data_IF_969078698360
#
_entry.id   IF_969078698360
#
_cell.length_a   1.000
_cell.length_b   1.000
_cell.length_c   1.000
_cell.angle_alpha   90.00
_cell.angle_beta   90.00
_cell.angle_gamma   90.00
#
_symmetry.space_group_name_H-M   'P 1'
#
loop_
_entity.id
_entity.type
_entity.pdbx_description
1 polymer ?
#
# COMPACT_ATOMS: atom_id res chain seq x y z
N UNK A 1 -17.96 -4.55 -1.92
CA UNK A 1 -16.88 -4.24 -1.76
C UNK A 1 -17.23 -2.90 -0.91
N UNK A 2 -15.79 -2.62 0.07
CA UNK A 2 -15.19 -2.17 0.90
C UNK A 2 -14.47 -1.51 0.88
N UNK A 3 -14.62 0.07 0.63
CA UNK A 3 -14.05 1.20 0.43
C UNK A 3 -13.94 2.29 1.33
N UNK A 4 -12.69 2.31 2.02
CA UNK A 4 -12.27 3.32 2.58
C UNK A 4 -11.49 4.55 2.38
N UNK A 5 -11.91 5.76 2.81
CA UNK A 5 -11.33 6.72 1.84
C UNK A 5 -10.83 7.81 3.17
N UNK A 6 -10.19 8.45 3.14
CA UNK A 6 -9.04 9.45 3.98
C UNK A 6 -9.01 10.98 3.29
N UNK A 7 -9.61 12.11 4.16
CA UNK A 7 -8.96 13.28 3.34
C UNK A 7 -7.55 13.60 3.00
N UNK A 8 -6.54 12.77 3.68
CA UNK A 8 -5.32 12.93 3.70
C UNK A 8 -4.42 11.64 2.93
N UNK A 9 -3.52 11.89 2.29
CA UNK A 9 -2.61 10.66 2.28
C UNK A 9 -1.68 10.41 3.29
N UNK A 10 -1.72 11.10 4.65
CA UNK A 10 -1.10 10.88 5.75
C UNK A 10 -0.68 8.73 6.31
N UNK A 11 0.64 9.09 6.89
CA UNK A 11 0.34 7.33 6.87
C UNK A 11 -0.04 7.41 8.40
N UNK A 12 -0.46 8.19 9.47
CA UNK A 12 -0.40 7.56 10.51
C UNK A 12 -2.18 7.27 10.41
N UNK A 13 -2.65 7.36 9.91
CA UNK A 13 -4.03 6.66 9.70
C UNK A 13 -3.76 5.18 9.03
N UNK A 14 -2.96 4.84 7.99
CA UNK A 14 -2.64 3.92 7.44
C UNK A 14 -1.89 2.78 8.57
N UNK A 15 -1.22 3.68 9.75
CA UNK A 15 -0.54 3.10 10.50
C UNK A 15 -1.71 2.16 11.39
N UNK A 16 -2.49 3.43 12.06
CA UNK A 16 -3.72 3.00 12.75
C UNK A 16 -4.82 1.44 12.10
N UNK A 17 -4.85 1.83 10.72
CA UNK A 17 -5.87 0.99 10.06
C UNK A 17 -5.38 -0.56 10.01
N UNK A 18 -4.25 -0.42 9.34
CA UNK A 18 -3.23 -2.13 9.53
C UNK A 18 -2.37 -2.77 10.64
N UNK A 19 -2.98 -1.87 11.97
CA UNK A 19 -2.54 -2.46 13.12
C UNK A 19 -2.96 -3.74 13.18
N UNK A 20 -1.95 -4.49 13.82
CA UNK A 20 -2.24 -5.90 13.70
C UNK A 20 -2.68 -6.69 12.97
N UNK A 21 -3.04 -6.23 11.42
CA UNK A 21 -3.17 -6.96 10.74
C UNK A 21 -1.69 -7.46 10.05
N UNK A 22 -1.50 -9.18 9.12
CA UNK A 22 -0.60 -10.28 9.29
C UNK A 22 -1.34 -10.61 7.76
N UNK A 23 -0.58 -10.64 6.81
CA UNK A 23 -0.55 -11.15 6.19
C UNK A 23 -0.11 -10.38 4.50
N UNK A 24 -0.21 -10.86 3.54
CA UNK A 24 -0.28 -10.02 1.95
C UNK A 24 -1.10 -8.85 1.89
N UNK A 25 0.42 -7.57 2.02
CA UNK A 25 -0.95 -6.40 1.05
C UNK A 25 -0.65 -6.18 0.27
N UNK A 26 -1.51 -5.94 -0.93
CA UNK A 26 -1.40 -5.26 -2.51
C UNK A 26 -1.25 -4.17 -2.09
N UNK A 27 -0.54 -3.36 -2.69
CA UNK A 27 -0.31 -1.60 -2.96
C UNK A 27 0.49 -1.28 -4.23
N UNK A 28 -0.38 -0.19 -4.58
CA UNK A 28 -0.22 0.62 -5.60
C UNK A 28 1.16 0.96 -6.15
N UNK A 29 2.32 1.15 -5.06
CA UNK A 29 3.13 1.76 -5.28
C UNK A 29 4.14 2.63 -4.44
N UNK A 30 3.01 3.45 -3.57
CA UNK A 30 3.31 4.44 -2.72
C UNK A 30 4.32 4.44 -1.59
N UNK A 31 4.71 5.13 -1.60
CA UNK A 31 6.39 5.17 -0.65
C UNK A 31 6.07 5.06 0.78
N UNK A 32 5.10 4.95 1.40
CA UNK A 32 4.33 5.06 3.14
C UNK A 32 4.66 3.91 3.18
N UNK A 33 4.27 2.95 2.56
CA UNK A 33 4.01 1.48 2.64
C UNK A 33 5.73 0.88 3.19
N UNK A 34 6.79 1.37 2.37
CA UNK A 34 7.67 0.99 2.40
C UNK A 34 8.43 1.25 4.21
N UNK A 35 7.85 2.34 4.65
CA UNK A 35 7.76 2.74 5.94
C UNK A 35 6.81 2.10 7.06
N UNK A 36 5.73 1.38 6.73
CA UNK A 36 5.08 0.78 7.98
C UNK A 36 5.32 -0.73 7.84
N UNK A 37 6.04 -0.92 6.42
CA UNK A 37 6.45 -2.72 6.49
C UNK A 37 7.80 -2.81 7.58
N UNK A 38 7.95 -1.83 7.84
CA UNK A 38 9.88 -1.95 9.32
C UNK A 38 8.74 -1.27 10.56
N UNK A 39 7.26 -1.11 10.66
CA UNK A 39 6.94 -1.00 11.66
C UNK A 39 5.23 -2.01 12.23
N UNK A 40 5.38 -2.44 11.14
CA UNK A 40 4.11 -3.79 11.18
C UNK A 40 4.18 -5.21 10.72
N UNK A 41 3.24 -6.09 10.96
CA UNK A 41 3.75 -7.61 10.73
C UNK A 41 2.89 -7.80 9.17
N UNK A 42 3.53 -6.83 8.11
CA UNK A 42 2.97 -7.65 6.83
C UNK A 42 3.38 -7.57 5.74
N UNK A 43 3.51 -8.98 4.58
CA UNK A 43 4.48 -8.60 3.65
C UNK A 43 3.68 -7.82 2.82
N UNK A 44 4.64 -6.94 2.20
CA UNK A 44 3.72 -6.36 0.58
C UNK A 44 4.08 -7.10 -0.55
N UNK A 45 3.12 -6.92 -1.33
CA UNK A 45 3.14 -7.34 -2.60
C UNK A 45 2.41 -6.11 -3.78
N UNK A 46 2.82 -6.27 -5.01
CA UNK A 46 2.96 -5.19 -6.12
C UNK A 46 1.76 -5.21 -6.27
N UNK A 47 1.10 -4.40 -7.25
CA UNK A 47 -0.71 -4.43 -7.98
C UNK A 47 0.55 -4.19 -9.04
N UNK A 48 -0.64 -5.70 -10.00
CA UNK A 48 -0.15 -6.09 -11.48
C UNK A 48 -0.38 -4.65 -11.96
N UNK A 49 -1.97 -4.04 -12.13
CA UNK A 49 -2.11 -2.88 -13.04
C UNK A 49 -1.57 -2.27 -12.88
N UNK A 50 -0.80 -1.40 -11.74
CA UNK A 50 0.10 -0.66 -11.76
C UNK A 50 1.50 -0.90 -12.33
N UNK A 51 2.29 -2.43 -12.40
CA UNK A 51 3.16 -2.46 -12.75
C UNK A 51 3.54 -2.03 -14.71
N UNK A 52 2.24 -3.16 -14.98
CA UNK A 52 1.49 -2.80 -16.21
C UNK A 52 1.92 -1.21 -16.72
N UNK A 53 1.33 -0.54 -16.23
CA UNK A 53 0.90 1.00 -16.43
C UNK A 53 2.34 1.74 -17.04
N UNK A 54 3.71 1.25 -15.81
CA UNK A 54 4.61 1.66 -15.86
C UNK A 54 5.19 1.26 -16.64
N UNK A 55 5.40 -0.12 -17.92
CA UNK A 55 6.05 -0.36 -18.57
C UNK A 55 5.05 0.09 -19.96
N UNK A 56 4.48 -0.09 -20.17
CA UNK A 56 3.52 1.50 -21.24
C UNK A 56 4.04 2.69 -21.22
N UNK A 57 4.12 3.50 -20.00
CA UNK A 57 4.58 4.62 -20.07
C UNK A 57 6.31 5.01 -20.43
N UNK A 58 6.95 3.24 -20.59
CA UNK A 58 8.53 3.65 -20.66
C UNK A 58 8.48 3.19 -22.39
N UNK A 59 7.76 2.56 -22.95
CA UNK A 59 8.04 2.50 -24.46
C UNK A 59 7.74 3.79 -25.06
#
# INVERSE_FOLDING_TARGET
MLYHYEQTRSADYLRAFLQGYHGYLQRDGYKVYQTLEAELSFTSVGCWAHARRKFHEAA
#
